data_IF_556537749985
#
_entry.id   IF_556537749985
#
_cell.length_a   1.000
_cell.length_b   1.000
_cell.length_c   1.000
_cell.angle_alpha   90.00
_cell.angle_beta   90.00
_cell.angle_gamma   90.00
#
_symmetry.space_group_name_H-M   'P 1'
#
loop_
_entity.id
_entity.type
_entity.pdbx_description
1 polymer ?
#
# COMPACT_ATOMS: atom_id res chain seq x y z
N UNK A 1 -24.85 -16.43 -14.77
CA UNK A 1 -23.85 -16.66 -14.50
C UNK A 1 -22.75 -15.54 -13.50
N UNK A 2 -22.97 -15.60 -12.24
CA UNK A 2 -23.31 -14.88 -11.32
C UNK A 2 -21.29 -14.69 -11.38
N UNK A 3 -20.42 -14.20 -11.95
CA UNK A 3 -19.26 -13.50 -12.08
C UNK A 3 -18.66 -13.82 -10.05
N UNK A 4 -17.70 -14.66 -9.85
CA UNK A 4 -17.16 -14.60 -8.73
C UNK A 4 -16.69 -13.35 -8.29
N UNK A 5 -17.40 -12.81 -7.61
CA UNK A 5 -17.10 -11.44 -6.90
C UNK A 5 -16.10 -11.45 -5.83
N UNK A 6 -14.90 -12.32 -5.38
CA UNK A 6 -13.84 -12.33 -4.47
C UNK A 6 -12.77 -11.68 -5.10
N UNK A 7 -12.48 -10.60 -4.78
CA UNK A 7 -11.16 -9.51 -4.93
C UNK A 7 -9.95 -9.94 -3.96
N UNK A 8 -8.98 -10.46 -4.19
CA UNK A 8 -7.86 -11.12 -3.09
C UNK A 8 -7.34 -9.99 -2.40
N UNK A 9 -7.23 -9.88 -0.99
CA UNK A 9 -6.33 -8.70 -0.48
C UNK A 9 -5.10 -9.22 0.37
N UNK A 10 -4.28 -8.29 0.00
CA UNK A 10 -2.66 -8.59 0.38
C UNK A 10 -1.69 -7.29 1.24
N UNK A 11 -1.93 -7.66 2.22
CA UNK A 11 -1.32 -6.97 3.20
C UNK A 11 -0.19 -7.21 3.13
N UNK A 12 0.88 -5.79 3.19
CA UNK A 12 2.65 -5.87 3.01
C UNK A 12 3.41 -4.70 3.81
N UNK A 13 4.56 -4.88 3.97
CA UNK A 13 4.78 -3.59 4.90
C UNK A 13 6.43 -3.97 3.93
N UNK A 14 7.58 -3.10 4.29
CA UNK A 14 9.19 -3.19 4.37
C UNK A 14 9.70 -4.38 4.95
N UNK A 15 9.17 -5.30 6.02
CA UNK A 15 9.77 -6.08 6.39
C UNK A 15 9.52 -7.61 5.77
N UNK A 16 8.66 -7.28 4.74
CA UNK A 16 8.29 -8.89 3.90
C UNK A 16 8.58 -8.37 2.35
N UNK A 17 9.96 -9.05 1.96
CA UNK A 17 10.62 -8.39 0.83
C UNK A 17 9.54 -9.52 -0.30
N UNK A 18 9.01 -8.26 -1.29
CA UNK A 18 8.22 -9.03 -2.64
C UNK A 18 8.90 -8.26 -3.57
N UNK A 19 8.74 -9.40 -4.64
CA UNK A 19 9.05 -8.60 -5.95
C UNK A 19 8.06 -8.05 -6.47
N UNK A 20 8.43 -6.64 -6.62
CA UNK A 20 7.50 -5.41 -7.13
C UNK A 20 7.49 -5.97 -9.26
N UNK A 21 8.46 -6.77 -9.68
CA UNK A 21 7.70 -6.85 -11.22
C UNK A 21 7.00 -8.23 -10.65
N UNK A 22 6.70 -9.14 -9.95
CA UNK A 22 5.75 -10.02 -10.10
C UNK A 22 4.62 -9.75 -9.25
N UNK A 23 4.40 -8.93 -8.71
CA UNK A 23 3.23 -8.34 -8.71
C UNK A 23 2.53 -6.93 -9.67
N UNK A 24 3.74 -6.14 -10.00
CA UNK A 24 3.12 -5.54 -11.26
C UNK A 24 2.41 -6.27 -12.69
N UNK A 25 3.23 -7.74 -12.86
CA UNK A 25 2.51 -8.24 -13.87
C UNK A 25 1.59 -9.29 -13.26
N UNK A 26 1.63 -9.82 -12.50
CA UNK A 26 0.23 -10.98 -11.78
C UNK A 26 -0.76 -9.72 -11.74
N UNK A 27 -0.57 -8.56 -10.83
CA UNK A 27 -2.18 -8.06 -10.81
C UNK A 27 -1.96 -6.65 -11.96
N UNK A 28 -1.58 -6.73 -13.14
CA UNK A 28 -1.58 -5.32 -13.87
C UNK A 28 -1.03 -4.12 -13.04
N UNK A 29 -0.57 -3.75 -12.04
CA UNK A 29 -0.60 -2.84 -11.58
C UNK A 29 0.98 -2.01 -11.74
N UNK A 30 0.71 -0.95 -12.17
CA UNK A 30 2.02 0.36 -12.86
C UNK A 30 3.12 0.00 -11.61
N UNK A 31 4.36 0.03 -11.98
CA UNK A 31 5.65 -0.23 -10.87
C UNK A 31 6.00 1.14 -10.09
N UNK A 32 5.59 2.19 -10.88
CA UNK A 32 5.66 3.21 -10.17
C UNK A 32 4.90 3.51 -9.14
N UNK A 33 3.03 3.09 -9.21
CA UNK A 33 2.51 2.72 -7.97
C UNK A 33 3.03 1.78 -6.47
N UNK A 34 3.44 0.97 -6.95
CA UNK A 34 4.51 0.33 -5.71
C UNK A 34 5.39 0.79 -5.45
N UNK A 35 5.98 1.82 -6.34
CA UNK A 35 7.46 2.86 -5.74
C UNK A 35 6.95 3.40 -4.45
N UNK A 36 5.79 4.54 -4.95
CA UNK A 36 5.36 4.94 -4.03
C UNK A 36 4.83 4.80 -3.19
N UNK A 37 3.96 3.86 -2.91
CA UNK A 37 3.87 2.93 -2.32
C UNK A 37 4.35 2.53 -0.97
N UNK A 38 6.10 1.97 -1.13
CA UNK A 38 7.19 1.96 -0.06
C UNK A 38 7.96 3.52 0.32
N UNK A 39 7.33 4.31 -0.15
CA UNK A 39 7.77 5.64 0.02
C UNK A 39 7.96 6.56 1.13
N UNK A 40 8.70 6.31 2.14
CA UNK A 40 7.72 6.69 3.50
C UNK A 40 8.21 8.24 3.44
N UNK A 41 8.94 9.12 2.47
CA UNK A 41 8.33 10.31 2.25
C UNK A 41 7.31 11.00 1.31
N UNK A 42 6.74 10.36 0.57
CA UNK A 42 5.42 10.46 -0.04
C UNK A 42 4.38 11.07 0.69
N UNK A 43 3.80 12.03 -0.13
CA UNK A 43 2.52 12.85 0.46
C UNK A 43 1.39 12.14 -0.07
N UNK A 44 0.39 12.34 0.98
CA UNK A 44 -1.17 11.63 0.54
C UNK A 44 -1.88 12.42 -0.44
N UNK A 45 -2.35 11.47 -1.38
CA UNK A 45 -3.07 11.90 -2.88
C UNK A 45 -4.10 10.45 -2.74
N UNK A 46 -4.89 11.00 -3.78
CA UNK A 46 -5.30 9.69 -4.61
C UNK A 46 -5.04 10.02 -5.96
N UNK A 47 -4.72 8.56 -6.81
CA UNK A 47 -4.29 8.48 -8.02
C UNK A 47 -5.11 7.45 -9.14
N UNK A 48 -5.67 7.58 -10.38
CA UNK A 48 -6.00 6.72 -11.11
C UNK A 48 -4.98 6.37 -11.86
N UNK A 49 -4.70 4.94 -12.20
CA UNK A 49 -4.07 4.98 -13.52
C UNK A 49 -5.05 4.49 -15.30
N UNK A 50 -4.56 5.72 -16.37
CA UNK A 50 -5.52 5.05 -17.72
C UNK A 50 -5.56 4.33 -18.35
N UNK A 51 -4.40 3.64 -17.68
CA UNK A 51 -3.83 1.98 -18.39
C UNK A 51 -4.06 1.05 -17.77
N UNK A 52 -3.86 0.81 -17.01
CA UNK A 52 -4.41 -0.61 -16.08
C UNK A 52 -5.38 -0.11 -15.08
N UNK A 53 -6.03 0.83 -15.11
CA UNK A 53 -7.48 1.23 -13.85
C UNK A 53 -7.13 1.25 -13.09
N UNK A 54 -5.43 0.75 -12.54
CA UNK A 54 -5.14 1.04 -11.01
C UNK A 54 -5.88 2.33 -10.35
N UNK A 55 -6.02 2.17 -8.76
CA UNK A 55 -6.15 3.16 -8.03
C UNK A 55 -5.04 3.05 -7.09
N UNK A 56 -4.62 3.85 -6.75
CA UNK A 56 -3.68 4.25 -5.61
C UNK A 56 -4.32 5.27 -4.59
N UNK A 57 -4.04 5.06 -3.12
CA UNK A 57 -4.27 6.23 -2.30
C UNK A 57 -3.35 5.84 -1.70
N UNK A 58 -2.78 6.73 -0.76
CA UNK A 58 -2.12 7.36 -0.06
C UNK A 58 -2.13 8.36 1.23
N UNK A 59 -2.67 8.05 2.15
CA UNK A 59 -2.86 8.89 3.30
C UNK A 59 -1.75 8.95 4.66
N UNK A 60 -1.93 9.66 5.50
CA UNK A 60 -1.35 9.57 6.51
C UNK A 60 -2.00 9.05 7.80
N UNK A 61 -1.60 7.99 8.64
CA UNK A 61 -1.91 7.52 9.86
C UNK A 61 -0.61 8.08 10.92
N UNK A 62 -1.67 8.03 12.38
CA UNK A 62 -0.72 7.93 13.12
C UNK A 62 -0.41 6.34 13.80
N UNK A 63 0.75 6.64 13.97
CA UNK A 63 1.57 5.24 14.82
C UNK A 63 2.49 5.47 15.75
N UNK A 64 2.30 4.71 16.85
CA UNK A 64 3.59 5.27 18.11
C UNK A 64 5.05 4.68 17.67
N UNK A 65 5.87 6.01 18.31
CA UNK A 65 6.85 6.32 17.86
C UNK A 65 7.70 6.49 19.07
N UNK A 66 7.98 5.38 19.84
CA UNK A 66 8.45 5.11 21.38
C UNK A 66 9.78 5.72 21.20
N UNK A 67 10.87 6.17 20.31
CA UNK A 67 12.06 7.09 19.53
C UNK A 67 12.07 8.00 19.44
N UNK A 68 10.34 9.30 19.47
CA UNK A 68 10.18 10.51 18.58
C UNK A 68 9.84 11.16 20.42
N UNK A 69 10.46 12.64 19.97
CA UNK A 69 10.10 13.46 21.50
C UNK A 69 8.45 13.37 21.51
N UNK A 70 7.83 13.31 20.60
CA UNK A 70 5.89 13.03 20.49
C UNK A 70 6.40 11.47 20.70
N UNK A 71 5.41 10.82 21.71
CA UNK A 71 4.61 9.42 21.73
C UNK A 71 4.04 8.82 20.34
N UNK A 72 3.60 9.66 19.67
CA UNK A 72 2.99 9.47 18.31
C UNK A 72 3.72 10.53 16.99
N UNK A 73 3.73 9.10 15.74
CA UNK A 73 4.00 10.00 14.79
C UNK A 73 3.22 9.68 13.59
N UNK A 74 3.63 10.08 12.71
CA UNK A 74 2.54 9.96 11.48
C UNK A 74 3.52 9.27 9.95
N UNK A 75 2.80 8.52 9.25
CA UNK A 75 3.62 8.34 8.12
C UNK A 75 2.50 7.78 7.20
N UNK A 76 3.27 7.34 5.80
CA UNK A 76 2.26 7.04 4.44
C UNK A 76 1.92 5.54 4.89
N UNK A 77 0.35 5.42 5.10
CA UNK A 77 -0.02 3.84 4.51
C UNK A 77 -0.88 4.47 3.18
N UNK A 78 -0.92 3.01 2.13
CA UNK A 78 -1.64 2.48 0.82
C UNK A 78 -2.11 1.40 0.74
N UNK A 79 -3.31 2.40 -0.38
CA UNK A 79 -3.87 1.39 -0.92
C UNK A 79 -3.73 1.24 -2.42
N UNK A 80 -3.30 -0.24 -3.17
CA UNK A 80 -3.21 -0.15 -4.45
C UNK A 80 -4.08 -0.97 -4.78
N UNK A 81 -5.69 -0.41 -5.70
CA UNK A 81 -6.90 -1.50 -6.13
C UNK A 81 -6.64 -1.68 -7.76
N UNK A 82 -6.35 -2.71 -7.77
CA UNK A 82 -7.20 -3.40 -8.99
C UNK A 82 -8.12 -4.10 -9.44
N UNK A 83 -9.23 -5.08 -10.17
CA UNK A 83 -9.97 -5.85 -10.43
C UNK A 83 -9.80 -6.69 -9.50
N UNK A 84 -8.55 -7.51 -9.72
CA UNK A 84 -8.11 -8.65 -8.94
C UNK A 84 -7.87 -8.48 -7.65
N UNK A 85 -6.98 -7.78 -7.30
CA UNK A 85 -6.51 -7.32 -5.66
C UNK A 85 -6.32 -6.23 -5.26
N UNK A 86 -6.84 -6.06 -3.52
CA UNK A 86 -5.83 -4.97 -3.21
C UNK A 86 -5.45 -5.12 -2.49
N UNK A 87 -4.18 -4.66 -2.38
CA UNK A 87 -2.99 -4.26 -1.60
C UNK A 87 -3.08 -3.23 -0.91
N UNK A 88 -2.38 -3.74 0.74
CA UNK A 88 -2.68 -2.47 1.83
C UNK A 88 -0.90 -2.68 1.98
N UNK A 89 -0.26 -1.14 2.13
CA UNK A 89 1.25 -0.92 2.34
C UNK A 89 0.99 -0.38 3.80
N UNK A 90 2.12 -0.18 4.37
CA UNK A 90 3.05 0.56 5.30
C UNK A 90 4.28 1.39 5.01
N UNK A 91 4.33 2.54 4.41
CA UNK A 91 5.77 2.53 4.25
C UNK A 91 6.87 2.46 5.27
N UNK A 92 6.71 2.27 6.55
CA UNK A 92 7.72 2.39 7.68
C UNK A 92 7.31 1.37 8.66
N UNK A 93 8.59 0.32 8.57
CA UNK A 93 8.54 -0.73 9.67
C UNK A 93 8.06 -0.30 10.92
N UNK A 94 7.96 0.93 11.67
CA UNK A 94 7.16 0.95 12.86
C UNK A 94 5.40 1.12 12.59
N UNK A 95 5.33 1.05 11.61
CA UNK A 95 4.02 0.84 11.34
C UNK A 95 2.79 -0.15 11.09
N UNK A 96 4.24 -1.57 10.85
CA UNK A 96 3.62 -2.76 10.80
C UNK A 96 2.92 -3.20 11.09
N UNK A 97 2.79 -2.93 12.66
CA UNK A 97 1.40 -3.43 13.78
C UNK A 97 -0.10 -3.04 13.37
N UNK A 98 0.05 -1.83 12.50
CA UNK A 98 -1.41 -1.85 12.00
C UNK A 98 -2.28 -2.48 10.62
N UNK A 99 -1.60 -3.61 10.14
CA UNK A 99 -1.82 -4.20 9.38
C UNK A 99 -2.42 -5.54 10.00
N UNK A 100 -1.89 -5.78 11.60
CA UNK A 100 -2.31 -6.86 12.26
C UNK A 100 -3.57 -6.51 13.20
N UNK A 101 -3.79 -5.33 13.49
CA UNK A 101 -5.15 -5.13 13.80
C UNK A 101 -6.82 -5.81 13.28
#
# INVERSE_FOLDING_TARGET
>A
MSENLTREWINFSDQMPFDKNFLSKSFNIPEEFLSYATDKDESARIEMDDETKSLLIIFDIPFEDQTDVAYYSSGPMSFIVTKEVIITNVADKKMATILNL
#
